data_IF_290909412253
#
_entry.id   IF_290909412253
#
_cell.length_a   1.000
_cell.length_b   1.000
_cell.length_c   1.000
_cell.angle_alpha   90.00
_cell.angle_beta   90.00
_cell.angle_gamma   90.00
#
_symmetry.space_group_name_H-M   'P 1'
#
loop_
_entity.id
_entity.type
_entity.pdbx_description
1 polymer ?
#
# COMPACT_ATOMS: atom_id res chain seq x y z
N UNK A 1 -0.60 -24.66 32.25
CA UNK A 1 0.85 -23.01 32.22
C UNK A 1 -0.15 -21.55 33.13
N UNK A 2 0.18 -21.80 34.30
CA UNK A 2 0.14 -20.16 34.79
C UNK A 2 0.20 -19.30 34.20
N UNK A 3 -0.36 -18.55 33.63
CA UNK A 3 -0.36 -17.16 33.11
C UNK A 3 0.02 -16.19 34.18
N UNK A 4 1.39 -16.31 34.61
CA UNK A 4 1.51 -15.02 35.97
C UNK A 4 1.67 -13.80 35.40
N UNK A 5 0.74 -12.97 35.95
CA UNK A 5 0.33 -10.95 36.03
C UNK A 5 -0.64 -11.10 34.77
N UNK A 6 -1.53 -11.83 35.29
CA UNK A 6 -3.07 -11.01 34.50
C UNK A 6 -3.09 -9.55 34.71
N UNK A 7 -2.53 -8.44 35.20
CA UNK A 7 -2.26 -7.48 35.60
C UNK A 7 -1.27 -6.36 34.40
N UNK A 8 -0.73 -6.89 34.01
CA UNK A 8 0.51 -6.63 32.79
C UNK A 8 0.18 -6.46 31.46
N UNK A 9 -0.07 -5.40 31.09
CA UNK A 9 -0.77 -5.16 29.34
C UNK A 9 0.06 -6.71 28.58
N UNK A 10 -0.85 -6.69 28.00
CA UNK A 10 -0.32 -7.91 27.24
C UNK A 10 0.18 -7.79 25.54
N UNK A 11 0.14 -6.62 25.40
CA UNK A 11 1.33 -6.25 24.58
C UNK A 11 1.96 -4.39 24.92
N UNK A 12 3.06 -5.31 26.07
CA UNK A 12 4.51 -4.23 25.96
C UNK A 12 4.91 -4.02 24.62
N UNK A 13 5.36 -3.00 23.89
CA UNK A 13 6.68 -3.14 23.23
C UNK A 13 7.93 -3.16 24.20
N UNK A 14 8.60 -4.33 23.62
CA UNK A 14 9.21 -4.81 24.30
C UNK A 14 9.64 -5.94 25.72
N UNK A 15 8.98 -6.99 25.13
CA UNK A 15 9.25 -8.04 25.83
C UNK A 15 10.10 -8.75 26.19
N UNK A 16 11.94 -8.29 26.32
CA UNK A 16 12.54 -8.34 26.89
C UNK A 16 13.28 -7.44 27.34
N UNK A 17 12.47 -6.49 28.00
CA UNK A 17 12.91 -5.71 28.80
C UNK A 17 13.37 -4.73 29.07
N UNK A 18 12.83 -3.95 27.63
CA UNK A 18 12.95 -2.60 26.72
C UNK A 18 12.12 -1.66 27.97
N UNK A 19 12.35 -0.35 27.38
CA UNK A 19 11.73 0.91 27.83
C UNK A 19 9.99 0.59 28.24
N UNK A 20 9.19 0.66 29.17
CA UNK A 20 7.76 0.39 29.93
C UNK A 20 7.08 2.23 30.51
N UNK A 21 6.24 1.95 29.86
CA UNK A 21 5.26 2.99 29.84
C UNK A 21 5.12 3.36 31.61
N UNK A 22 5.92 4.57 31.63
CA UNK A 22 5.68 5.36 32.68
C UNK A 22 4.67 6.06 33.58
N UNK A 23 3.19 5.60 34.11
CA UNK A 23 1.90 6.04 34.15
C UNK A 23 2.02 7.26 34.94
N UNK A 24 3.34 7.43 36.29
CA UNK A 24 3.39 8.77 36.87
C UNK A 24 4.16 9.63 35.70
N UNK A 25 4.58 9.60 35.18
CA UNK A 25 4.90 10.61 34.33
C UNK A 25 4.54 10.90 32.99
N UNK A 26 3.41 9.57 32.24
CA UNK A 26 2.70 10.10 31.33
C UNK A 26 1.41 10.82 31.39
N UNK A 27 1.41 11.99 30.88
CA UNK A 27 0.56 13.04 30.93
C UNK A 27 -0.25 12.99 30.11
N UNK A 28 -1.55 12.48 30.37
CA UNK A 28 -3.06 12.45 29.62
C UNK A 28 -3.06 13.13 28.53
N UNK A 29 -2.92 13.53 27.33
CA UNK A 29 -2.94 13.80 26.28
C UNK A 29 -4.42 13.90 25.40
N UNK A 30 -5.30 14.78 26.13
CA UNK A 30 -6.78 14.97 25.37
C UNK A 30 -6.36 15.35 24.61
N UNK A 31 -6.66 14.72 23.41
CA UNK A 31 -6.98 15.22 21.95
C UNK A 31 -8.11 15.41 21.76
N UNK A 32 -8.49 16.85 21.22
CA UNK A 32 -9.72 17.00 20.81
C UNK A 32 -10.08 17.08 18.89
N UNK A 33 -10.81 16.45 18.25
CA UNK A 33 -10.96 16.59 17.35
C UNK A 33 -12.55 17.60 17.07
N UNK A 34 -12.51 18.42 16.17
CA UNK A 34 -13.68 19.29 15.90
C UNK A 34 -14.57 18.79 14.70
N UNK A 35 -15.63 18.60 15.18
CA UNK A 35 -16.48 18.13 13.69
C UNK A 35 -17.65 16.74 13.99
N UNK A 36 -18.44 16.57 13.41
CA UNK A 36 -19.42 15.82 13.75
C UNK A 36 -18.67 14.23 13.12
N UNK A 37 -19.09 12.94 14.03
CA UNK A 37 -18.51 11.99 13.54
C UNK A 37 -19.70 11.31 12.86
N UNK A 38 -19.69 11.15 11.67
CA UNK A 38 -20.61 10.73 10.31
C UNK A 38 -20.09 9.50 9.87
N UNK A 39 -21.22 8.33 10.48
CA UNK A 39 -20.46 6.90 9.97
C UNK A 39 -21.61 6.88 8.30
N UNK A 40 -20.92 6.98 7.14
CA UNK A 40 -21.25 6.64 6.05
C UNK A 40 -20.91 5.47 4.82
N UNK A 41 -21.47 4.99 4.21
CA UNK A 41 -20.53 4.40 3.24
C UNK A 41 -20.07 5.07 2.50
N UNK A 42 -18.56 4.56 1.81
CA UNK A 42 -17.38 5.02 1.21
C UNK A 42 -18.30 5.38 -0.68
N UNK A 43 -17.96 6.56 -0.64
CA UNK A 43 -17.71 6.40 -2.03
C UNK A 43 -16.90 7.05 -3.03
N UNK A 44 -16.85 6.62 -4.11
CA UNK A 44 -15.61 6.90 -5.04
C UNK A 44 -15.80 8.15 -5.23
N UNK A 45 -14.53 8.97 -5.05
CA UNK A 45 -14.45 10.57 -5.43
C UNK A 45 -14.16 10.91 -6.62
N UNK A 46 -14.75 10.99 -8.02
CA UNK A 46 -14.09 11.49 -9.08
C UNK A 46 -13.11 12.42 -9.06
N UNK A 47 -12.97 13.54 -8.26
CA UNK A 47 -12.08 14.74 -7.99
C UNK A 47 -10.73 13.89 -7.44
N UNK A 48 -11.13 13.11 -6.74
CA UNK A 48 -9.48 12.03 -6.28
C UNK A 48 -8.44 12.44 -7.29
N UNK A 49 -7.14 12.36 -6.91
CA UNK A 49 -6.03 11.93 -7.73
C UNK A 49 -5.64 11.25 -7.09
N UNK A 50 -5.82 9.87 -7.82
CA UNK A 50 -5.68 8.61 -7.03
C UNK A 50 -4.41 7.95 -7.71
N UNK A 51 -3.97 8.28 -8.78
CA UNK A 51 -2.81 8.64 -9.44
C UNK A 51 -1.52 9.37 -9.58
N UNK A 52 -1.95 10.60 -8.96
CA UNK A 52 -0.80 11.85 -9.53
C UNK A 52 0.22 11.56 -8.72
N UNK A 53 0.27 11.13 -7.42
CA UNK A 53 1.82 10.29 -6.84
C UNK A 53 2.79 9.68 -7.02
N UNK A 54 1.53 8.43 -7.17
CA UNK A 54 2.50 7.40 -7.93
C UNK A 54 2.80 7.49 -9.30
N UNK A 55 2.34 8.04 -10.25
CA UNK A 55 3.01 8.76 -11.58
C UNK A 55 4.29 9.50 -10.94
N UNK A 56 4.50 10.41 -10.10
CA UNK A 56 5.46 11.61 -9.83
C UNK A 56 6.26 10.26 -9.87
N UNK A 57 6.38 9.00 -8.90
CA UNK A 57 7.31 8.39 -8.18
C UNK A 57 7.96 7.92 -9.10
N UNK A 58 7.21 7.17 -10.54
CA UNK A 58 7.42 6.34 -11.47
C UNK A 58 8.62 7.58 -12.06
N UNK A 59 7.87 8.43 -12.88
CA UNK A 59 8.56 9.55 -13.93
C UNK A 59 9.62 10.35 -13.08
N UNK A 60 9.54 10.89 -12.09
CA UNK A 60 10.63 12.22 -11.08
C UNK A 60 11.92 11.37 -10.38
N UNK A 61 10.85 10.64 -9.72
CA UNK A 61 11.87 10.00 -8.90
C UNK A 61 12.66 8.33 -8.99
N UNK A 62 11.97 7.54 -9.68
CA UNK A 62 12.73 6.63 -9.82
C UNK A 62 14.10 6.78 -11.00
N UNK A 63 15.12 6.12 -10.70
CA UNK A 63 15.70 5.97 -12.31
C UNK A 63 15.67 4.87 -13.00
N UNK A 64 16.03 4.93 -14.00
CA UNK A 64 15.80 3.94 -15.18
C UNK A 64 15.86 2.82 -14.80
N UNK A 65 16.57 2.50 -14.11
CA UNK A 65 16.86 0.86 -13.29
C UNK A 65 16.02 0.67 -12.41
N UNK A 66 15.39 1.72 -11.86
CA UNK A 66 14.21 0.89 -10.62
C UNK A 66 12.70 0.93 -11.49
N UNK A 67 12.50 1.69 -12.35
CA UNK A 67 11.35 1.90 -13.36
C UNK A 67 11.89 0.43 -14.16
N UNK A 68 12.47 -0.31 -14.71
CA UNK A 68 13.07 -2.12 -15.26
C UNK A 68 12.52 -2.46 -14.09
N UNK A 69 13.57 -2.82 -13.00
CA UNK A 69 12.60 -3.56 -11.66
C UNK A 69 11.57 -3.58 -11.82
N UNK A 70 10.44 -2.83 -11.53
CA UNK A 70 9.71 -2.04 -11.40
C UNK A 70 8.49 -2.51 -12.44
N UNK A 71 8.71 -2.42 -13.55
CA UNK A 71 8.08 -3.50 -14.45
C UNK A 71 8.25 -5.03 -14.76
N UNK A 72 9.64 -5.35 -14.22
CA UNK A 72 9.77 -6.69 -14.54
C UNK A 72 9.27 -7.37 -13.43
N UNK A 73 9.23 -6.93 -12.39
CA UNK A 73 8.37 -7.16 -10.79
C UNK A 73 7.04 -7.27 -11.60
N UNK A 74 6.29 -6.30 -11.69
CA UNK A 74 4.62 -6.27 -11.84
C UNK A 74 4.46 -7.36 -12.92
N UNK A 75 5.48 -7.30 -14.16
CA UNK A 75 5.17 -8.17 -15.23
C UNK A 75 5.46 -10.15 -14.49
N UNK A 76 6.33 -10.32 -13.70
CA UNK A 76 6.30 -11.45 -12.82
C UNK A 76 5.30 -11.85 -12.32
N UNK A 77 4.16 -11.19 -11.51
CA UNK A 77 3.44 -11.29 -10.60
C UNK A 77 2.20 -11.31 -11.19
N UNK A 78 2.03 -10.55 -12.01
CA UNK A 78 0.90 -10.62 -12.72
C UNK A 78 0.81 -11.79 -14.18
N UNK A 79 1.51 -11.80 -15.20
CA UNK A 79 1.39 -13.63 -15.49
C UNK A 79 1.26 -14.44 -14.54
N UNK A 80 1.67 -14.93 -13.51
CA UNK A 80 1.41 -16.20 -12.91
C UNK A 80 -0.56 -16.30 -12.39
N UNK A 81 -0.96 -15.80 -13.10
CA UNK A 81 -2.26 -17.07 -13.45
C UNK A 81 -3.43 -15.47 -12.89
N UNK A 82 -3.43 -14.19 -13.63
CA UNK A 82 -4.40 -13.17 -13.55
C UNK A 82 -5.04 -13.39 -14.90
N UNK A 83 -6.63 -13.76 -15.18
CA UNK A 83 -6.95 -13.59 -16.60
C UNK A 83 -7.92 -12.46 -16.46
N UNK A 84 -8.50 -12.39 -18.00
CA UNK A 84 -10.12 -11.35 -17.91
C UNK A 84 -11.32 -11.82 -17.67
N UNK A 85 -11.85 -10.45 -17.03
CA UNK A 85 -11.51 -9.58 -16.84
C UNK A 85 -10.44 -8.47 -16.01
N UNK A 86 -9.62 -9.14 -15.27
CA UNK A 86 -9.03 -8.48 -14.32
C UNK A 86 -7.54 -8.16 -15.04
N UNK A 87 -7.34 -8.85 -16.27
CA UNK A 87 -5.89 -8.70 -16.94
C UNK A 87 -5.86 -7.06 -17.78
N UNK A 88 -7.04 -7.35 -18.31
CA UNK A 88 -7.33 -5.63 -18.71
C UNK A 88 -7.31 -4.22 -17.63
N UNK A 89 -8.13 -4.58 -16.53
CA UNK A 89 -7.95 -3.38 -15.31
C UNK A 89 -7.18 -3.37 -15.37
N UNK A 90 -6.03 -4.53 -15.08
CA UNK A 90 -4.50 -4.24 -14.54
C UNK A 90 -3.79 -3.27 -15.67
N UNK A 91 -3.91 -3.54 -16.76
CA UNK A 91 -3.32 -2.82 -17.34
C UNK A 91 -3.73 -1.68 -18.02
N UNK A 92 -5.09 -1.28 -17.76
CA UNK A 92 -5.37 0.21 -17.59
C UNK A 92 -5.06 1.11 -16.50
N UNK A 93 -4.87 0.10 -15.11
CA UNK A 93 -4.36 0.72 -14.09
C UNK A 93 -2.94 0.92 -13.99
N UNK A 94 -2.59 0.25 -14.60
CA UNK A 94 -1.26 1.03 -14.96
C UNK A 94 -0.48 2.31 -15.90
N UNK A 95 -1.52 1.61 -16.76
CA UNK A 95 -1.34 3.22 -17.61
C UNK A 95 -1.79 4.39 -17.09
N UNK A 96 -2.57 4.48 -16.17
CA UNK A 96 -2.98 5.43 -15.06
C UNK A 96 -2.01 6.01 -14.42
N UNK A 97 -1.26 5.40 -13.65
CA UNK A 97 0.09 5.57 -13.20
C UNK A 97 1.04 6.36 -13.96
N UNK A 98 1.56 5.35 -14.90
CA UNK A 98 2.31 6.10 -16.77
C UNK A 98 1.92 5.31 -17.56
N UNK A 99 1.79 6.06 -18.56
CA UNK A 99 1.46 5.58 -19.87
C UNK A 99 2.44 4.47 -20.50
N UNK A 100 3.84 5.13 -20.49
CA UNK A 100 4.96 4.27 -20.64
C UNK A 100 5.16 2.92 -19.82
N UNK A 101 4.73 3.29 -18.21
CA UNK A 101 5.09 1.61 -17.88
C UNK A 101 3.98 0.76 -18.07
N UNK A 102 2.98 1.23 -18.17
CA UNK A 102 1.47 0.74 -18.50
C UNK A 102 2.24 -0.11 -19.57
N UNK A 103 2.33 0.24 -20.86
CA UNK A 103 2.42 -0.44 -22.03
C UNK A 103 3.69 -1.34 -21.93
N UNK A 104 4.61 -1.23 -21.57
CA UNK A 104 5.90 -2.01 -20.90
C UNK A 104 5.17 -3.00 -20.16
N UNK A 105 4.47 -2.78 -19.39
CA UNK A 105 3.70 -3.94 -18.29
C UNK A 105 2.82 -4.83 -19.21
N UNK A 106 2.17 -4.39 -20.25
CA UNK A 106 0.93 -5.29 -21.47
C UNK A 106 1.82 -5.89 -22.16
N UNK A 107 2.96 -5.21 -22.57
CA UNK A 107 3.47 -6.01 -23.64
C UNK A 107 4.60 -6.94 -23.18
N UNK A 108 4.73 -6.61 -22.20
CA UNK A 108 5.68 -7.65 -21.23
C UNK A 108 4.80 -9.26 -20.48
N UNK A 109 3.61 -8.79 -20.27
CA UNK A 109 2.61 -9.88 -19.55
C UNK A 109 2.47 -10.63 -21.11
N UNK A 110 1.70 -10.27 -22.15
CA UNK A 110 1.40 -10.47 -23.31
C UNK A 110 2.12 -11.35 -23.73
N UNK A 111 3.44 -10.99 -23.96
CA UNK A 111 5.08 -11.58 -24.78
C UNK A 111 5.62 -13.14 -23.40
N UNK A 112 4.63 -13.37 -22.15
CA UNK A 112 5.10 -14.26 -21.07
C UNK A 112 3.85 -15.26 -21.27
N UNK A 113 2.23 -14.83 -21.41
CA UNK A 113 1.24 -15.68 -21.83
C UNK A 113 1.40 -16.35 -23.00
N UNK A 114 1.86 -15.82 -24.17
CA UNK A 114 2.04 -16.65 -25.59
C UNK A 114 3.25 -17.48 -25.36
N UNK A 115 4.14 -17.95 -24.49
CA UNK A 115 4.92 -18.89 -24.09
C UNK A 115 4.45 -20.27 -23.41
#
# INVERSE_FOLDING_TARGET
>A
MRMKNVTDPVYAPNSYGGPHADPARAAEVRWHADGEMIRAAYTLRADDDDFGQAGTMVREVLDDQARERLAHNIIGHVSKGVKEPVLSRVFEYWRNVDPDLGKNVEEGVRAKLDQ
#
